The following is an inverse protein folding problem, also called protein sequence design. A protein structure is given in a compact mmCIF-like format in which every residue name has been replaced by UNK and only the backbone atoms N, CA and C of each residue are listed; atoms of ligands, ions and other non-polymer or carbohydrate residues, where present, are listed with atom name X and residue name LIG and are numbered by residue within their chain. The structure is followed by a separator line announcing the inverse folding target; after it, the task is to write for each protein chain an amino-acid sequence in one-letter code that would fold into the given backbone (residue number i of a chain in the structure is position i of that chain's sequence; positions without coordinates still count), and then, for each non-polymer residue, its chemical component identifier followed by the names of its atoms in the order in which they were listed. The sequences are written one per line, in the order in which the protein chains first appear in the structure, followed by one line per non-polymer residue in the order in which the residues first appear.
data_IF_558694010190
#
_entry.id   IF_558694010190
#
_cell.length_a   1.000
_cell.length_b   1.000
_cell.length_c   1.000
_cell.angle_alpha   90.00
_cell.angle_beta   90.00
_cell.angle_gamma   90.00
#
_symmetry.space_group_name_H-M   'P 1'
#
loop_
_entity.id
_entity.type
_entity.pdbx_description
1 polymer ?
#
# COMPACT_ATOMS: atom_id res chain seq x y z
N UNK A 1 20.60 66.01 -6.47
CA UNK A 1 21.36 65.39 -5.42
C UNK A 1 20.28 64.15 -4.66
N UNK A 2 20.42 63.24 -5.25
CA UNK A 2 19.17 62.09 -4.50
C UNK A 2 20.39 60.87 -4.43
N UNK A 3 20.56 60.82 -2.59
CA UNK A 3 21.60 59.58 -2.11
C UNK A 3 20.49 58.21 -2.27
N UNK A 4 21.58 56.82 -3.08
CA UNK A 4 20.72 55.67 -3.17
C UNK A 4 20.87 55.33 -1.40
N UNK A 5 19.99 54.47 -0.71
CA UNK A 5 20.39 53.60 0.43
C UNK A 5 20.10 52.51 -0.11
N UNK A 6 21.31 51.92 0.96
CA UNK A 6 21.41 50.02 0.16
C UNK A 6 20.33 49.61 0.59
N UNK A 7 20.04 48.58 -0.25
CA UNK A 7 18.94 47.59 -0.02
C UNK A 7 19.45 46.82 1.30
N UNK A 8 18.56 46.64 2.33
CA UNK A 8 18.77 46.18 3.07
C UNK A 8 17.90 44.22 2.73
N UNK A 9 19.19 43.27 3.46
CA UNK A 9 18.82 42.08 2.94
C UNK A 9 17.69 41.45 3.98
N UNK A 10 16.61 41.32 3.25
CA UNK A 10 15.29 40.33 4.32
C UNK A 10 15.92 39.43 4.70
N UNK A 11 15.62 39.79 6.15
CA UNK A 11 15.68 38.29 7.26
C UNK A 11 14.89 37.09 7.13
N UNK A 12 15.18 36.19 5.74
CA UNK A 12 13.98 35.29 5.58
C UNK A 12 15.20 34.31 4.87
N UNK A 13 16.30 34.27 5.27
CA UNK A 13 17.43 32.78 5.66
C UNK A 13 16.91 32.39 7.24
N UNK A 14 15.56 31.84 7.38
CA UNK A 14 15.95 30.55 8.32
C UNK A 14 15.24 29.38 7.24
N UNK A 15 16.46 28.90 5.80
CA UNK A 15 15.81 27.51 5.23
C UNK A 15 15.89 26.39 6.07
N UNK A 16 14.86 25.99 6.75
CA UNK A 16 14.28 24.97 7.04
C UNK A 16 14.47 23.98 5.87
N UNK A 17 15.78 23.65 5.19
CA UNK A 17 16.01 22.66 4.63
C UNK A 17 16.67 21.68 5.28
N UNK A 18 15.23 20.75 6.01
CA UNK A 18 15.05 19.50 6.38
C UNK A 18 14.49 18.80 4.51
N UNK A 19 14.85 18.11 4.16
CA UNK A 19 14.87 17.54 2.74
C UNK A 19 13.44 16.58 3.98
N UNK A 20 12.20 15.83 3.72
CA UNK A 20 10.90 15.17 4.38
C UNK A 20 11.87 13.90 4.33
N UNK A 21 12.18 13.06 5.22
CA UNK A 21 13.19 11.91 5.25
C UNK A 21 11.69 11.17 5.07
N UNK A 22 11.74 9.87 4.13
CA UNK A 22 10.99 9.07 4.47
C UNK A 22 10.48 8.31 5.58
N UNK A 23 9.40 8.02 5.94
CA UNK A 23 9.21 7.09 6.72
C UNK A 23 10.12 6.16 7.17
N UNK A 24 10.54 5.35 6.25
CA UNK A 24 11.56 4.28 6.19
C UNK A 24 12.63 4.57 6.22
N UNK A 25 13.19 6.19 6.26
CA UNK A 25 14.40 6.68 6.97
C UNK A 25 14.40 6.99 8.15
N UNK A 26 13.25 7.57 8.60
CA UNK A 26 12.92 7.53 10.15
C UNK A 26 13.21 6.38 10.83
N UNK A 27 12.92 5.11 10.51
CA UNK A 27 13.10 3.94 11.19
C UNK A 27 13.98 3.17 11.51
N UNK A 28 15.48 3.73 11.18
CA UNK A 28 16.72 3.97 11.28
C UNK A 28 17.41 4.88 12.32
N UNK A 29 16.35 5.67 12.85
CA UNK A 29 17.12 6.95 13.48
C UNK A 29 16.03 6.94 15.11
N UNK A 30 16.23 5.98 15.38
CA UNK A 30 14.93 6.57 17.10
C UNK A 30 16.53 6.24 18.38
N UNK A 31 16.63 6.89 19.13
CA UNK A 31 17.04 7.51 20.38
C UNK A 31 16.73 9.01 20.51
N UNK A 32 16.47 9.04 21.89
CA UNK A 32 15.90 10.36 22.66
C UNK A 32 14.17 10.76 22.39
N UNK A 33 13.74 10.89 23.44
CA UNK A 33 12.29 11.55 23.45
C UNK A 33 12.40 12.29 24.05
N UNK A 34 11.30 13.30 23.96
CA UNK A 34 11.11 14.69 24.10
C UNK A 34 10.00 15.18 24.78
N UNK A 35 8.85 15.58 26.34
CA UNK A 35 7.85 15.52 26.52
C UNK A 35 6.69 16.46 25.72
N UNK A 36 7.57 17.21 25.19
CA UNK A 36 6.42 18.16 24.08
C UNK A 36 5.65 17.44 22.86
N UNK A 37 6.11 15.99 22.72
CA UNK A 37 5.78 15.60 21.20
C UNK A 37 4.64 14.74 21.96
N UNK A 38 4.20 14.66 23.35
CA UNK A 38 3.16 13.96 23.55
C UNK A 38 1.76 14.53 23.93
N UNK A 39 2.08 16.06 23.67
CA UNK A 39 0.81 16.74 23.75
C UNK A 39 0.61 16.24 22.16
N UNK A 40 1.68 17.02 21.04
CA UNK A 40 1.22 16.95 19.93
C UNK A 40 0.39 15.46 19.48
N UNK A 41 0.57 14.39 19.48
CA UNK A 41 0.88 12.73 19.59
C UNK A 41 -0.81 12.47 20.02
N UNK A 42 -1.30 13.36 20.84
CA UNK A 42 -2.94 12.98 21.41
C UNK A 42 -4.11 13.83 20.39
N UNK A 43 -3.53 15.38 19.82
CA UNK A 43 -4.32 16.01 18.56
C UNK A 43 -3.97 14.83 17.33
N UNK A 44 -3.59 14.06 17.06
CA UNK A 44 -3.20 13.23 16.00
C UNK A 44 -3.35 11.36 16.40
N UNK A 45 -4.92 11.21 14.48
CA UNK A 45 -4.85 10.24 15.08
C UNK A 45 -3.59 8.84 15.31
N UNK A 46 -3.96 8.16 15.82
CA UNK A 46 -2.96 6.88 16.07
C UNK A 46 -2.78 5.81 14.82
N UNK A 47 -1.12 5.59 15.05
CA UNK A 47 -1.02 4.71 13.95
C UNK A 47 -1.42 3.60 13.27
N UNK A 48 -2.52 3.10 13.81
CA UNK A 48 -3.17 2.36 13.65
C UNK A 48 -4.58 2.49 13.11
N UNK A 49 -5.28 3.61 13.85
CA UNK A 49 -6.60 4.57 12.96
C UNK A 49 -5.81 4.77 11.84
N UNK A 50 -5.06 5.45 11.86
CA UNK A 50 -4.26 6.00 10.46
C UNK A 50 -4.45 4.80 9.09
N UNK A 51 -3.66 3.43 9.84
CA UNK A 51 -3.46 2.47 8.87
C UNK A 51 -4.96 1.77 8.24
N UNK A 52 -5.99 1.65 9.84
CA UNK A 52 -7.46 1.16 9.77
C UNK A 52 -7.98 1.93 8.59
N UNK A 53 -7.79 3.19 8.63
CA UNK A 53 -8.67 4.41 7.62
C UNK A 53 -8.34 4.04 5.98
N UNK A 54 -7.00 3.82 5.97
CA UNK A 54 -6.06 3.55 4.92
C UNK A 54 -6.45 2.22 3.88
N UNK A 55 -6.78 1.24 4.80
CA UNK A 55 -6.87 -0.30 4.54
C UNK A 55 -9.03 0.04 4.39
N UNK A 56 -9.72 -0.06 5.11
CA UNK A 56 -10.74 0.56 4.60
C UNK A 56 -11.07 1.54 3.38
N UNK A 57 -10.60 2.75 3.22
CA UNK A 57 -10.85 3.13 1.96
C UNK A 57 -10.18 1.56 0.99
N UNK A 58 -9.42 0.96 0.77
CA UNK A 58 -9.09 0.29 -0.22
C UNK A 58 -9.88 -0.56 -0.25
N UNK A 59 -10.80 -1.09 1.18
CA UNK A 59 -11.86 -2.18 0.71
C UNK A 59 -12.96 -1.56 0.12
N UNK A 60 -13.07 -0.65 0.87
CA UNK A 60 -14.52 -0.06 0.66
C UNK A 60 -15.00 1.22 -0.77
N UNK A 61 -13.81 1.94 -0.84
CA UNK A 61 -13.97 2.55 -2.14
C UNK A 61 -13.50 2.04 -3.69
N UNK A 62 -12.27 1.17 -3.27
CA UNK A 62 -11.59 1.10 -4.34
C UNK A 62 -12.28 -0.30 -4.76
N UNK A 63 -12.28 -1.65 -3.81
CA UNK A 63 -12.79 -3.00 -3.81
C UNK A 63 -14.31 -2.83 -4.17
N UNK A 64 -15.34 -2.38 -3.34
CA UNK A 64 -16.74 -2.19 -2.96
C UNK A 64 -16.98 -3.98 -1.94
N UNK A 65 -16.19 -4.04 -1.00
CA UNK A 65 -16.29 -5.42 -0.19
C UNK A 65 -16.77 -5.27 1.04
N UNK A 66 -16.88 -3.61 1.87
CA UNK A 66 -17.16 -3.59 2.84
C UNK A 66 -18.13 -2.58 2.52
N UNK A 67 -19.63 -2.58 2.74
CA UNK A 67 -20.01 -1.39 2.94
C UNK A 67 -21.07 -1.42 3.60
N UNK A 68 -21.78 -0.14 3.89
CA UNK A 68 -22.36 0.63 4.75
C UNK A 68 -23.67 0.93 4.45
N UNK A 69 -24.41 -0.61 3.42
CA UNK A 69 -25.67 -0.20 3.55
C UNK A 69 -26.81 -0.46 4.80
N UNK A 70 -27.30 0.17 5.57
CA UNK A 70 -28.72 -0.14 6.02
C UNK A 70 -29.58 0.87 4.78
N UNK A 71 -29.42 -0.58 4.18
CA UNK A 71 -30.84 -0.31 2.76
C UNK A 71 -30.69 -1.84 2.58
N UNK A 72 -32.34 -2.30 2.95
CA UNK A 72 -32.92 -3.47 2.64
C UNK A 72 -32.47 -4.66 1.97
N UNK A 73 -32.54 -5.67 1.50
CA UNK A 73 -32.98 -7.04 1.14
C UNK A 73 -32.14 -6.53 -0.68
N UNK A 74 -31.05 -6.84 -0.32
CA UNK A 74 -29.67 -7.39 -1.20
C UNK A 74 -29.15 -8.70 -0.20
N UNK A 75 -29.60 -9.56 -0.23
CA UNK A 75 -29.61 -11.20 -0.27
C UNK A 75 -28.36 -11.26 -1.10
N UNK A 76 -26.97 -10.54 -0.57
CA UNK A 76 -25.90 -10.31 -1.09
C UNK A 76 -25.38 -12.27 -1.81
N UNK A 77 -24.68 -12.23 -2.35
CA UNK A 77 -24.28 -13.55 -2.99
C UNK A 77 -23.27 -13.30 -2.10
N UNK A 78 -23.14 -14.05 -1.39
CA UNK A 78 -21.63 -13.96 -0.48
C UNK A 78 -20.71 -14.39 -1.05
N UNK A 79 -19.88 -13.22 -1.51
CA UNK A 79 -18.63 -13.98 -2.91
C UNK A 79 -17.95 -14.06 -1.62
N UNK A 80 -17.42 -15.66 -1.61
CA UNK A 80 -16.03 -15.78 -0.91
C UNK A 80 -14.49 -15.39 -1.94
N UNK A 81 -14.60 -14.48 -1.40
CA UNK A 81 -13.03 -14.34 -2.40
C UNK A 81 -11.40 -14.72 -1.62
N UNK A 82 -10.82 -14.08 -1.86
CA UNK A 82 -9.38 -14.56 -2.01
C UNK A 82 -8.64 -13.21 -1.93
N UNK A 83 -8.38 -13.07 -0.86
CA UNK A 83 -6.83 -11.69 -0.50
C UNK A 83 -5.81 -11.90 0.30
N UNK A 84 -5.13 -10.98 -0.32
CA UNK A 84 -3.65 -10.94 -0.31
C UNK A 84 -3.12 -9.49 0.19
N UNK A 85 -2.35 -9.24 1.11
CA UNK A 85 -2.00 -8.05 1.80
C UNK A 85 -0.51 -7.96 1.63
N UNK A 86 -0.10 -7.58 0.91
CA UNK A 86 1.67 -7.39 0.49
C UNK A 86 2.64 -6.41 1.04
N UNK A 87 2.87 -6.50 1.92
CA UNK A 87 3.29 -5.48 2.90
C UNK A 87 2.65 -5.73 4.74
N UNK A 88 1.99 -6.88 4.97
CA UNK A 88 1.04 -6.20 6.15
C UNK A 88 1.67 -6.13 7.32
N UNK A 89 3.11 -6.12 7.37
CA UNK A 89 3.69 -5.60 8.28
C UNK A 89 3.62 -6.67 9.83
N UNK A 90 3.98 -5.78 10.87
CA UNK A 90 3.75 -6.88 11.68
C UNK A 90 2.75 -6.48 12.86
N UNK A 91 1.83 -7.26 13.60
CA UNK A 91 1.23 -6.70 14.88
C UNK A 91 1.83 -6.39 16.11
N UNK A 92 1.80 -5.14 16.09
CA UNK A 92 2.15 -4.50 17.66
C UNK A 92 1.20 -5.00 18.54
N UNK A 93 -0.16 -5.28 18.40
CA UNK A 93 -1.10 -5.82 19.80
C UNK A 93 -1.54 -7.06 19.31
N UNK A 94 -1.35 -7.69 18.36
CA UNK A 94 -1.87 -8.92 18.33
C UNK A 94 -2.98 -9.41 16.99
N UNK A 95 -3.46 -8.36 16.65
CA UNK A 95 -4.06 -8.02 15.22
C UNK A 95 -3.76 -7.27 14.40
N UNK A 96 -3.70 -7.53 13.00
CA UNK A 96 -3.67 -6.83 11.80
C UNK A 96 -4.77 -5.83 11.48
N UNK A 97 -3.99 -4.32 10.75
CA UNK A 97 -5.29 -3.90 10.56
C UNK A 97 -6.96 -4.51 9.33
N UNK A 98 -6.16 -5.28 8.89
CA UNK A 98 -7.12 -6.05 7.97
C UNK A 98 -8.03 -7.32 8.48
N UNK A 99 -7.18 -7.64 9.55
CA UNK A 99 -8.71 -8.56 10.60
C UNK A 99 -9.51 -7.93 11.18
N UNK A 100 -9.33 -6.45 11.46
CA UNK A 100 -10.42 -6.02 12.12
C UNK A 100 -11.72 -5.12 11.31
N UNK A 101 -11.46 -5.73 9.47
CA UNK A 101 -12.25 -4.59 9.10
C UNK A 101 -13.15 -6.08 8.11
N UNK A 102 -12.25 -7.18 7.79
CA UNK A 102 -13.70 -8.13 7.03
C UNK A 102 -13.63 -8.82 8.43
N UNK A 103 -15.13 -9.11 8.28
CA UNK A 103 -16.02 -10.17 8.78
C UNK A 103 -15.50 -11.74 8.50
N UNK A 104 -14.96 -12.55 9.53
CA UNK A 104 -14.78 -13.90 8.98
C UNK A 104 -15.61 -14.56 8.21
N UNK A 105 -16.65 -14.16 8.57
CA UNK A 105 -17.88 -14.84 7.11
C UNK A 105 -17.56 -14.48 5.85
N UNK A 106 -17.06 -13.06 5.33
CA UNK A 106 -16.65 -12.70 4.14
C UNK A 106 -15.19 -13.47 3.26
N UNK A 107 -14.38 -13.83 3.51
CA UNK A 107 -13.20 -14.42 2.76
C UNK A 107 -13.18 -15.43 3.06
N UNK A 108 -12.71 -16.33 1.92
CA UNK A 108 -12.32 -18.10 1.92
C UNK A 108 -10.65 -17.80 2.48
N UNK A 109 -10.06 -16.75 1.79
CA UNK A 109 -9.09 -16.74 2.24
C UNK A 109 -8.24 -15.51 2.24
N UNK A 110 -7.76 -15.33 3.32
CA UNK A 110 -7.28 -13.67 3.56
C UNK A 110 -5.91 -14.22 3.93
N UNK A 111 -4.62 -13.89 3.57
CA UNK A 111 -3.03 -13.81 3.74
C UNK A 111 -2.57 -12.70 3.62
N UNK A 112 -1.18 -12.59 4.68
CA UNK A 112 -0.66 -11.27 4.65
C UNK A 112 0.62 -12.02 4.63
N UNK A 113 1.57 -11.25 3.96
CA UNK A 113 3.22 -11.44 3.44
C UNK A 113 3.60 -10.38 3.94
N UNK A 114 4.81 -10.49 4.67
CA UNK A 114 5.74 -9.32 4.94
C UNK A 114 6.87 -10.31 5.16
N UNK A 115 8.42 -9.61 5.51
CA UNK A 115 9.58 -10.01 6.24
C UNK A 115 9.15 -10.20 7.91
N UNK A 116 8.52 -9.40 8.56
CA UNK A 116 8.32 -9.21 9.38
C UNK A 116 6.61 -9.98 10.41
N UNK A 117 6.46 -10.30 9.42
CA UNK A 117 5.05 -11.25 9.64
C UNK A 117 4.46 -12.09 10.67
N UNK A 118 4.27 -11.53 11.88
CA UNK A 118 4.33 -12.77 12.93
C UNK A 118 2.23 -11.98 13.23
N UNK A 119 1.83 -13.07 13.24
CA UNK A 119 0.38 -13.53 13.33
C UNK A 119 0.30 -14.20 14.78
N UNK A 120 -0.02 -14.11 16.02
CA UNK A 120 0.11 -14.96 17.59
C UNK A 120 -0.91 -15.56 17.61
N UNK A 121 -1.67 -15.34 16.72
CA UNK A 121 -3.26 -15.89 17.19
C UNK A 121 -4.60 -15.48 16.11
N UNK A 122 -4.66 -16.03 15.10
CA UNK A 122 -5.71 -15.73 14.25
C UNK A 122 -6.40 -17.46 13.53
N UNK A 123 -8.01 -17.52 13.44
CA UNK A 123 -8.57 -18.46 12.69
C UNK A 123 -8.44 -17.66 11.55
N UNK A 124 -8.52 -16.28 11.72
CA UNK A 124 -8.91 -15.40 10.03
C UNK A 124 -8.32 -15.07 9.16
N UNK A 125 -6.77 -15.29 9.38
CA UNK A 125 -5.73 -14.68 8.89
C UNK A 125 -4.85 -15.80 8.63
N UNK A 126 -4.18 -16.48 7.66
CA UNK A 126 -3.02 -16.73 7.50
C UNK A 126 -1.73 -15.71 7.29
N UNK A 127 -0.16 -15.31 8.26
CA UNK A 127 0.33 -14.91 8.12
C UNK A 127 1.93 -15.44 7.46
N UNK A 128 2.46 -14.93 6.06
CA UNK A 128 3.47 -15.54 5.94
C UNK A 128 4.66 -14.85 6.04
N UNK A 129 6.05 -15.02 6.38
CA UNK A 129 6.92 -14.41 6.16
C UNK A 129 7.50 -14.81 5.02
N UNK A 130 7.79 -13.77 4.24
CA UNK A 130 8.44 -13.36 2.76
C UNK A 130 9.31 -12.28 2.55
N UNK A 131 10.25 -12.71 2.27
CA UNK A 131 11.06 -11.01 1.66
C UNK A 131 10.83 -10.45 0.26
N UNK A 132 10.13 -9.49 0.36
CA UNK A 132 9.42 -8.99 -0.90
C UNK A 132 10.23 -8.19 -1.66
N UNK A 133 11.65 -8.20 -0.62
CA UNK A 133 12.45 -6.82 -1.34
C UNK A 133 13.71 -7.67 -1.75
N UNK A 134 14.07 -9.15 -1.79
CA UNK A 134 15.13 -9.70 -2.36
C UNK A 134 15.00 -9.69 -3.96
N UNK A 135 16.56 -9.53 -4.37
CA UNK A 135 17.28 -9.75 -5.56
C UNK A 135 17.60 -11.40 -6.35
N UNK A 136 17.27 -11.45 -7.67
CA UNK A 136 17.54 -12.52 -7.86
C UNK A 136 18.58 -13.47 -7.93
N UNK A 137 20.11 -12.93 -6.78
CA UNK A 137 20.82 -13.75 -6.25
C UNK A 137 20.16 -15.14 -5.28
N UNK A 138 18.93 -15.34 -5.31
CA UNK A 138 18.66 -15.90 -4.47
C UNK A 138 17.79 -17.17 -5.54
N UNK A 139 17.95 -18.80 -4.95
CA UNK A 139 17.75 -19.52 -5.94
C UNK A 139 16.07 -19.54 -6.35
N UNK A 140 14.99 -18.81 -5.68
CA UNK A 140 13.51 -19.14 -6.35
C UNK A 140 13.25 -17.74 -7.38
N UNK A 141 12.87 -18.49 -8.66
CA UNK A 141 12.34 -17.21 -9.27
C UNK A 141 10.97 -16.41 -9.22
N UNK A 142 9.90 -17.34 -8.58
CA UNK A 142 9.47 -16.23 -7.86
C UNK A 142 9.37 -15.71 -6.36
N UNK A 143 8.73 -14.27 -6.17
CA UNK A 143 8.81 -13.88 -4.86
C UNK A 143 8.15 -14.34 -4.20
N UNK A 144 6.58 -14.84 -3.75
CA UNK A 144 6.08 -15.06 -3.10
C UNK A 144 5.45 -16.82 -3.35
N UNK A 145 5.27 -17.59 -2.29
CA UNK A 145 5.05 -19.20 -2.29
C UNK A 145 3.68 -19.28 -2.60
N UNK A 146 3.12 -18.46 -3.31
CA UNK A 146 1.76 -19.27 -4.17
C UNK A 146 1.43 -19.32 -5.53
N UNK A 147 0.72 -20.27 -5.95
CA UNK A 147 0.29 -20.46 -7.43
C UNK A 147 -0.01 -19.03 -8.29
N UNK A 148 -0.39 -19.90 -9.66
CA UNK A 148 -0.33 -18.43 -10.25
C UNK A 148 -2.03 -18.22 -10.13
N UNK A 149 -2.39 -16.62 -10.27
CA UNK A 149 -3.87 -16.70 -9.94
C UNK A 149 -4.58 -17.23 -9.17
N UNK A 150 -4.29 -16.73 -7.96
CA UNK A 150 -4.86 -17.28 -6.32
C UNK A 150 -5.73 -16.40 -6.36
N UNK A 151 -5.39 -15.28 -6.45
CA UNK A 151 -6.02 -14.10 -5.33
C UNK A 151 -6.87 -12.81 -6.40
N UNK A 152 -8.44 -12.62 -5.98
CA UNK A 152 -9.38 -11.69 -6.73
C UNK A 152 -8.73 -11.05 -5.98
N UNK A 153 -8.10 -10.31 -5.02
CA UNK A 153 -8.01 -9.04 -4.65
C UNK A 153 -6.82 -8.91 -3.73
N UNK A 154 -6.16 -8.36 -4.27
CA UNK A 154 -4.70 -7.72 -3.80
C UNK A 154 -4.69 -6.55 -3.27
N UNK A 155 -4.17 -5.98 -1.78
CA UNK A 155 -3.75 -5.13 -1.25
C UNK A 155 -2.87 -4.99 -1.24
N UNK A 156 -1.73 -3.29 -0.51
CA UNK A 156 -0.53 -3.27 -0.86
C UNK A 156 -0.92 -1.98 0.11
N UNK A 157 -0.87 -1.26 1.85
CA UNK A 157 -0.50 -0.07 2.14
C UNK A 157 0.66 0.07 2.66
N UNK A 158 1.38 1.28 2.25
CA UNK A 158 2.34 1.51 3.40
C UNK A 158 3.50 0.78 2.93
N UNK A 159 3.54 -0.08 1.21
CA UNK A 159 4.89 -0.59 1.09
C UNK A 159 5.65 0.05 0.28
N UNK A 160 5.33 -0.11 -0.60
CA UNK A 160 6.01 0.26 -2.54
C UNK A 160 6.85 0.90 -2.08
N UNK A 161 7.01 2.15 -1.40
CA UNK A 161 7.97 3.19 -1.34
C UNK A 161 9.86 2.59 -0.62
N UNK A 162 9.40 1.16 -0.20
CA UNK A 162 10.77 0.16 -0.19
C UNK A 162 11.20 -0.03 -0.66
N UNK A 163 10.84 -0.94 -1.98
CA UNK A 163 11.32 -0.93 -3.45
C UNK A 163 11.97 -0.27 -4.19
N UNK A 164 11.53 1.64 -4.02
CA UNK A 164 11.54 2.53 -5.21
C UNK A 164 13.12 3.04 -4.16
N UNK A 165 13.48 2.60 -2.82
CA UNK A 165 14.41 3.53 -1.51
C UNK A 165 15.75 4.02 -2.73
N UNK A 166 16.44 4.99 -2.65
CA UNK A 166 17.23 5.80 -3.58
C UNK A 166 18.07 5.62 -3.70
N UNK A 167 18.48 4.77 -2.36
CA UNK A 167 19.96 4.62 -2.74
C UNK A 167 20.23 3.46 -3.57
N UNK A 168 19.56 2.93 -4.03
CA UNK A 168 19.71 1.60 -5.08
C UNK A 168 19.18 1.66 -6.61
N UNK A 169 19.57 2.82 -6.85
CA UNK A 169 18.50 3.40 -8.15
C UNK A 169 18.93 2.00 -9.37
N UNK A 170 19.73 1.55 -9.69
CA UNK A 170 19.13 -0.03 -10.34
C UNK A 170 18.94 -1.10 -9.63
N UNK A 171 18.83 -1.56 -8.66
CA UNK A 171 18.32 -2.42 -8.08
C UNK A 171 16.82 -2.24 -7.53
N UNK A 172 16.46 -0.69 -7.24
CA UNK A 172 15.06 -1.09 -7.09
C UNK A 172 14.23 -0.74 -8.33
N UNK A 173 14.83 -0.37 -9.92
CA UNK A 173 14.20 -0.72 -10.79
C UNK A 173 13.51 -2.42 -10.98
N UNK A 174 14.90 -3.05 -10.77
CA UNK A 174 14.79 -4.43 -11.19
C UNK A 174 14.26 -5.03 -10.16
N UNK A 175 13.84 -4.41 -8.68
CA UNK A 175 12.87 -5.06 -7.58
C UNK A 175 10.92 -4.39 -7.98
N UNK A 176 11.30 -3.44 -8.26
CA UNK A 176 9.95 -3.15 -8.75
C UNK A 176 9.51 -3.79 -10.00
N UNK A 177 10.31 -4.00 -10.80
CA UNK A 177 9.58 -5.16 -12.10
C UNK A 177 9.40 -6.23 -11.24
N UNK A 178 10.12 -6.82 -11.09
CA UNK A 178 9.63 -8.41 -10.15
C UNK A 178 8.74 -8.44 -9.47
N UNK A 179 8.55 -7.07 -8.44
CA UNK A 179 7.08 -7.40 -7.93
C UNK A 179 5.73 -7.21 -8.95
N UNK A 180 5.95 -6.27 -9.79
CA UNK A 180 5.26 -6.26 -10.81
C UNK A 180 4.77 -7.24 -11.53
N UNK A 181 5.83 -7.69 -11.69
CA UNK A 181 5.58 -9.43 -12.74
C UNK A 181 4.66 -10.77 -11.68
N UNK A 182 5.09 -10.52 -10.37
CA UNK A 182 4.40 -11.55 -9.37
C UNK A 182 3.36 -10.58 -9.23
N UNK A 183 3.00 -9.54 -8.71
CA UNK A 183 1.61 -8.96 -8.68
C UNK A 183 0.56 -9.69 -9.70
N UNK A 184 1.05 -9.52 -11.27
CA UNK A 184 -0.01 -10.18 -11.89
C UNK A 184 -0.24 -11.67 -11.99
N UNK A 185 1.04 -12.37 -11.69
CA UNK A 185 1.29 -13.49 -11.71
C UNK A 185 -0.01 -14.26 -10.75
N UNK A 186 0.11 -13.61 -9.87
CA UNK A 186 -0.67 -14.49 -8.40
C UNK A 186 -1.99 -13.95 -8.39
N UNK A 187 -2.77 -12.44 -9.29
CA UNK A 187 -3.41 -11.63 -9.12
C UNK A 187 -4.48 -12.73 -10.26
N UNK A 188 -5.94 -12.93 -9.60
CA UNK A 188 -6.76 -14.06 -10.72
C UNK A 188 -6.71 -13.10 -12.21
N UNK A 189 -7.21 -13.92 -12.69
CA UNK A 189 -7.05 -13.38 -14.43
C UNK A 189 -8.86 -13.52 -15.01
N UNK A 190 -9.27 -12.53 -15.19
CA UNK A 190 -10.55 -12.70 -16.22
C UNK A 190 -11.10 -14.21 -16.81
N UNK A 191 -11.87 -14.58 -16.51
CA UNK A 191 -12.44 -15.98 -17.59
C UNK A 191 -12.95 -15.71 -18.88
N UNK A 192 -12.59 -16.56 -20.34
CA UNK A 192 -12.65 -16.37 -21.23
C UNK A 192 -14.27 -16.70 -21.59
N UNK A 193 -15.14 -17.10 -20.31
CA UNK A 193 -16.49 -17.55 -20.74
C UNK A 193 -17.26 -16.20 -20.24
N UNK A 194 -18.39 -16.01 -20.83
CA UNK A 194 -18.86 -14.09 -20.77
C UNK A 194 -19.72 -14.13 -19.06
N UNK A 195 -18.30 -13.39 -18.77
CA UNK A 195 -18.42 -12.12 -17.68
C UNK A 195 -19.47 -12.18 -15.89
N UNK A 196 -18.94 -13.04 -15.61
CA UNK A 196 -19.22 -13.43 -14.37
C UNK A 196 -18.39 -13.53 -13.28
N UNK A 197 -17.36 -14.03 -13.41
CA UNK A 197 -16.25 -14.30 -12.45
C UNK A 197 -15.00 -13.76 -13.01
N UNK A 198 -13.63 -13.84 -12.14
CA UNK A 198 -12.70 -13.35 -12.38
C UNK A 198 -11.89 -12.26 -12.84
N UNK A 199 -12.17 -10.90 -12.24
CA UNK A 199 -11.73 -9.56 -12.33
C UNK A 199 -10.87 -9.54 -11.05
N UNK A 200 -9.58 -10.11 -11.26
CA UNK A 200 -8.30 -9.80 -10.61
C UNK A 200 -8.47 -8.28 -9.70
N UNK A 201 -8.14 -7.73 -8.63
CA UNK A 201 -7.95 -6.23 -8.54
C UNK A 201 -7.50 -6.05 -7.34
N UNK A 202 -6.49 -5.17 -7.86
CA UNK A 202 -5.30 -4.88 -6.69
C UNK A 202 -5.09 -3.35 -6.45
N UNK A 203 -5.14 -2.92 -5.25
CA UNK A 203 -4.70 -1.52 -4.76
C UNK A 203 -3.37 -1.79 -3.92
N UNK A 204 -2.53 -0.19 -4.49
CA UNK A 204 -1.38 -0.17 -4.12
C UNK A 204 -1.54 1.45 -3.43
N UNK A 205 -1.26 1.68 -2.05
CA UNK A 205 -0.98 2.72 -1.38
C UNK A 205 0.42 2.86 -0.82
N UNK A 206 1.23 4.14 -1.67
CA UNK A 206 2.55 4.38 -1.18
C UNK A 206 2.77 5.88 -1.01
N UNK A 207 3.99 6.15 -0.83
CA UNK A 207 4.47 7.38 -0.12
C UNK A 207 5.82 7.89 -1.49
N UNK A 208 5.37 7.95 -2.42
CA UNK A 208 6.41 8.72 -3.52
C UNK A 208 7.02 9.82 -3.15
N UNK A 209 8.43 9.64 -3.84
CA UNK A 209 9.00 11.27 -3.00
C UNK A 209 8.76 12.05 -4.29
N UNK A 210 8.10 11.77 -5.57
CA UNK A 210 7.72 12.90 -6.53
C UNK A 210 6.58 11.91 -7.18
N UNK A 211 6.29 12.49 -8.37
CA UNK A 211 5.80 12.31 -9.67
C UNK A 211 6.70 11.36 -10.51
N UNK A 212 7.78 11.38 -10.45
CA UNK A 212 8.71 10.29 -11.07
C UNK A 212 8.66 9.07 -10.65
N UNK A 213 8.39 8.91 -9.15
CA UNK A 213 8.27 7.28 -8.60
C UNK A 213 7.07 6.85 -9.19
N UNK A 214 5.73 8.11 -8.82
CA UNK A 214 4.62 7.33 -9.11
C UNK A 214 4.78 6.79 -10.91
N UNK A 215 5.52 7.60 -11.57
CA UNK A 215 5.47 7.36 -12.97
C UNK A 215 6.09 5.99 -13.36
N UNK A 216 7.03 5.83 -12.74
CA UNK A 216 8.13 4.40 -12.48
C UNK A 216 7.73 3.44 -12.16
N UNK A 217 6.43 3.21 -11.05
CA UNK A 217 5.47 2.60 -10.80
C UNK A 217 4.62 1.67 -11.69
N UNK A 218 3.79 2.96 -11.72
CA UNK A 218 2.67 2.97 -12.77
C UNK A 218 3.15 2.11 -15.09
N UNK A 219 5.10 2.55 -14.99
CA UNK A 219 5.41 1.81 -15.99
C UNK A 219 5.66 0.30 -16.05
N UNK A 220 5.83 0.28 -14.77
CA UNK A 220 6.81 -1.23 -14.78
C UNK A 220 5.19 -1.67 -14.24
N UNK A 221 4.09 -1.54 -13.79
CA UNK A 221 3.25 -2.04 -13.81
C UNK A 221 2.23 -2.28 -15.12
N UNK A 222 2.14 -1.50 -15.96
CA UNK A 222 1.97 -1.80 -17.29
C UNK A 222 3.20 -2.20 -18.04
N UNK A 223 4.23 -2.43 -18.18
CA UNK A 223 5.11 -3.46 -18.51
C UNK A 223 4.86 -4.68 -18.20
N UNK A 224 4.52 -5.32 -16.65
CA UNK A 224 4.31 -6.24 -16.50
C UNK A 224 2.83 -6.61 -17.08
N UNK A 225 2.11 -5.98 -17.72
CA UNK A 225 0.57 -6.07 -17.75
C UNK A 225 0.35 -5.31 -18.41
N UNK A 226 0.93 -5.35 -19.88
CA UNK A 226 0.06 -4.07 -21.04
C UNK A 226 -1.89 -3.82 -21.27
N UNK A 227 -2.24 -5.24 -20.70
CA UNK A 227 -3.98 -5.18 -19.76
C UNK A 227 -4.39 -4.53 -19.11
N UNK A 228 -3.32 -4.04 -18.18
CA UNK A 228 -4.05 -3.59 -17.31
C UNK A 228 -5.17 -2.10 -17.56
N UNK A 229 -5.92 -2.34 -16.71
CA UNK A 229 -6.71 -1.12 -16.55
C UNK A 229 -6.46 0.01 -15.64
N UNK A 230 -6.81 0.82 -14.84
CA UNK A 230 -6.48 1.45 -13.25
C UNK A 230 -6.85 2.93 -13.59
N UNK A 231 -6.61 3.54 -12.31
CA UNK A 231 -6.41 5.46 -11.90
C UNK A 231 -5.49 5.55 -10.47
N UNK A 232 -5.13 6.56 -10.83
CA UNK A 232 -4.61 7.35 -9.65
C UNK A 232 -5.85 7.86 -8.72
N UNK A 233 -6.06 7.52 -7.41
CA UNK A 233 -6.89 7.98 -6.60
C UNK A 233 -6.01 8.77 -5.97
N UNK A 234 -6.59 9.97 -5.36
CA UNK A 234 -5.71 11.19 -4.33
C UNK A 234 -7.20 11.21 -3.33
N UNK A 235 -7.15 10.83 -2.56
CA UNK A 235 -8.12 10.87 -1.37
C UNK A 235 -7.43 11.27 -0.10
N UNK A 236 -8.48 11.80 1.06
CA UNK A 236 -8.23 12.39 1.94
C UNK A 236 -8.93 11.21 3.12
N UNK A 237 -8.55 9.91 3.47
CA UNK A 237 -9.25 8.47 4.37
C UNK A 237 -9.41 9.14 5.55
N UNK A 238 -8.71 9.78 5.99
CA UNK A 238 -8.29 10.43 7.42
C UNK A 238 -8.10 12.43 7.30
N UNK A 239 -9.54 13.10 7.88
CA UNK A 239 -9.63 13.93 7.70
C UNK A 239 -8.29 15.22 8.42
N UNK A 240 -7.76 15.23 9.49
CA UNK A 240 -7.02 15.96 9.92
C UNK A 240 -5.47 15.43 9.21
N UNK A 241 -5.46 14.64 8.33
CA UNK A 241 -3.93 14.54 7.30
C UNK A 241 -4.23 14.65 6.14
N UNK A 242 -3.30 14.78 5.74
CA UNK A 242 -2.84 14.93 3.88
C UNK A 242 -3.10 14.07 2.99
N UNK A 243 -3.31 14.48 2.29
CA UNK A 243 -4.13 13.54 0.82
C UNK A 243 -2.85 12.00 1.12
N UNK A 244 -4.03 10.92 0.26
CA UNK A 244 -2.74 9.84 -0.02
C UNK A 244 -2.86 9.31 -1.09
N UNK A 245 -2.14 8.77 -2.16
CA UNK A 245 -2.05 8.64 -3.41
C UNK A 245 -2.36 6.72 -3.29
N UNK A 246 -3.19 6.42 -3.76
CA UNK A 246 -3.70 5.00 -4.34
C UNK A 246 -3.69 4.63 -5.54
N UNK A 247 -3.08 3.63 -6.01
CA UNK A 247 -3.59 2.91 -7.46
C UNK A 247 -4.57 2.09 -7.24
N UNK A 248 -5.60 1.73 -8.12
CA UNK A 248 -6.56 1.01 -8.26
C UNK A 248 -6.21 0.32 -9.72
N UNK A 249 -6.16 -0.76 -9.85
CA UNK A 249 -5.85 -1.32 -10.88
C UNK A 249 -6.67 -2.66 -10.87
N UNK A 250 -6.98 -3.26 -12.05
CA UNK A 250 -7.70 -4.61 -12.81
C UNK A 250 -7.28 -5.00 -14.02
N UNK A 251 -7.22 -6.23 -14.01
CA UNK A 251 -6.79 -7.28 -15.69
C UNK A 251 -8.10 -7.33 -16.57
N UNK A 252 -8.00 -6.79 -17.44
CA UNK A 252 -8.95 -7.02 -18.74
C UNK A 252 -8.53 -8.23 -19.88
N UNK A 253 -9.79 -8.58 -20.37
CA UNK A 253 -9.69 -9.70 -21.47
C UNK A 253 -9.63 -8.95 -22.64
N UNK A 254 -10.07 -7.11 -22.51
CA UNK A 254 -9.65 -6.74 -23.49
C UNK A 254 -8.81 -5.76 -23.65
#
# INVERSE_FOLDING_TARGET
MLSFLPVQQSPTKWAHQRIPRRRAEYAQSFCTSNEENDQLRRSHSSRTEIQLALYQFALEVCFGLIGTDNFGDRASSIHVYSLLDLGCGNSANGSLPLMKLIPTSLAQLTIGVDLFANCSNSLAMACINCDLTRTSDQRSVQLTPFRDHVFDYIVSISFLQWLMAKNMSHVSSELLSRFSEELFRILSQPDDDDGQYGHGQCVLQFYPSGWTDVDSVCNSLFKANPKLKGCRILAQPVANRGIKLFLYMTVSNK
#
